data_IF_726568179393
#
_entry.id   IF_726568179393
#
_cell.length_a   1.000
_cell.length_b   1.000
_cell.length_c   1.000
_cell.angle_alpha   90.00
_cell.angle_beta   90.00
_cell.angle_gamma   90.00
#
_symmetry.space_group_name_H-M   'P 1'
#
loop_
_entity.id
_entity.type
_entity.pdbx_description
1 polymer ?
#
# COMPACT_ATOMS: atom_id res chain seq x y z
N UNK A 1 -5.72 -17.44 3.89
CA UNK A 1 -6.10 -15.40 3.39
C UNK A 1 -4.72 -14.61 3.69
N UNK A 2 -4.47 -14.10 2.78
CA UNK A 2 -3.28 -12.90 2.85
C UNK A 2 -4.00 -11.60 3.13
N UNK A 3 -3.10 -11.24 3.91
CA UNK A 3 -3.38 -9.71 4.23
C UNK A 3 -2.77 -8.58 3.57
N UNK A 4 -2.54 -8.54 2.39
CA UNK A 4 -1.54 -7.47 1.25
C UNK A 4 -2.21 -6.74 1.05
N UNK A 5 -3.17 -5.65 0.97
CA UNK A 5 -3.73 -4.85 0.30
C UNK A 5 -3.24 -3.73 -0.86
N UNK A 6 -2.00 -3.63 -0.84
CA UNK A 6 -0.96 -2.38 -1.63
C UNK A 6 -1.25 -2.98 -2.89
N UNK A 7 -2.12 -2.91 -3.62
CA UNK A 7 -1.28 -3.25 -5.19
C UNK A 7 -0.64 -2.33 -6.19
N UNK A 8 0.33 -3.21 -6.93
CA UNK A 8 1.31 -2.81 -7.71
C UNK A 8 0.58 -1.30 -8.94
N UNK A 9 1.18 -0.27 -8.61
CA UNK A 9 0.80 0.82 -9.87
C UNK A 9 1.66 0.30 -10.93
N UNK A 10 0.73 0.25 -11.72
CA UNK A 10 1.41 -0.41 -13.37
C UNK A 10 2.75 1.24 -13.99
N UNK A 11 3.74 1.02 -14.16
CA UNK A 11 4.68 1.95 -14.41
C UNK A 11 3.79 2.75 -15.32
N UNK A 12 3.27 2.52 -16.49
CA UNK A 12 2.42 4.08 -17.39
C UNK A 12 1.50 4.99 -16.20
N UNK A 13 1.08 4.56 -15.45
CA UNK A 13 0.28 5.50 -13.79
C UNK A 13 1.60 6.05 -13.66
N UNK A 14 2.21 5.56 -12.86
CA UNK A 14 3.39 6.42 -12.32
C UNK A 14 4.13 7.59 -13.61
N UNK A 15 4.22 7.10 -14.36
CA UNK A 15 4.76 7.50 -15.43
C UNK A 15 4.00 9.21 -15.94
N UNK A 16 2.54 8.70 -15.88
CA UNK A 16 1.23 9.83 -15.90
C UNK A 16 1.33 10.65 -15.00
N UNK A 17 1.54 10.09 -13.63
CA UNK A 17 1.82 10.69 -12.10
C UNK A 17 2.49 11.63 -12.22
N UNK A 18 3.93 11.62 -12.49
CA UNK A 18 5.01 12.27 -12.43
C UNK A 18 5.42 13.20 -13.74
N UNK A 19 3.97 13.28 -14.59
CA UNK A 19 4.52 14.14 -15.80
C UNK A 19 3.83 15.46 -15.77
N UNK A 20 3.40 15.57 -14.45
CA UNK A 20 1.84 16.86 -14.49
C UNK A 20 2.88 18.49 -14.31
N UNK A 21 4.26 18.07 -14.84
CA UNK A 21 4.74 19.60 -14.76
C UNK A 21 4.68 20.89 -13.62
N UNK A 22 4.19 19.90 -12.35
CA UNK A 22 4.44 21.06 -11.11
C UNK A 22 5.47 20.71 -10.27
N UNK A 23 5.96 21.60 -9.23
CA UNK A 23 7.28 21.76 -9.22
C UNK A 23 6.85 20.36 -7.89
N UNK A 24 5.87 20.31 -7.44
CA UNK A 24 5.47 19.11 -6.75
C UNK A 24 6.17 17.54 -7.56
N UNK A 25 5.60 17.66 -8.60
CA UNK A 25 5.87 16.49 -9.79
C UNK A 25 7.26 16.44 -9.99
N UNK A 26 7.93 17.71 -10.42
CA UNK A 26 9.57 17.01 -10.79
C UNK A 26 10.49 17.10 -9.10
N UNK A 27 9.36 17.89 -7.86
CA UNK A 27 10.44 17.27 -6.51
C UNK A 27 10.01 15.68 -6.64
N UNK A 28 9.16 14.86 -6.53
CA UNK A 28 9.00 13.50 -6.43
C UNK A 28 9.71 12.74 -7.41
N UNK A 29 9.87 13.36 -8.90
CA UNK A 29 10.22 12.50 -10.22
C UNK A 29 11.52 12.36 -9.33
N UNK A 30 12.73 13.22 -8.58
CA UNK A 30 14.09 13.25 -8.38
C UNK A 30 13.48 11.99 -7.38
N UNK A 31 12.91 11.93 -6.32
CA UNK A 31 12.84 10.73 -5.24
C UNK A 31 12.97 9.26 -5.65
N UNK A 32 11.60 9.69 -7.20
CA UNK A 32 11.19 8.14 -7.39
C UNK A 32 12.49 7.67 -8.41
N UNK A 33 13.19 8.51 -9.29
CA UNK A 33 14.47 8.52 -10.46
C UNK A 33 15.53 7.12 -9.76
N UNK A 34 15.71 7.06 -8.42
CA UNK A 34 16.80 5.94 -8.14
C UNK A 34 15.94 4.64 -7.86
N UNK A 35 14.85 4.71 -7.52
CA UNK A 35 13.58 3.57 -7.31
C UNK A 35 13.32 2.93 -8.66
N UNK A 36 13.04 3.59 -9.68
CA UNK A 36 13.22 3.71 -11.66
C UNK A 36 14.13 3.04 -12.15
N UNK A 37 15.19 3.50 -11.73
CA UNK A 37 16.54 3.03 -12.94
C UNK A 37 17.03 1.93 -11.85
N UNK A 38 16.62 1.45 -10.99
CA UNK A 38 16.83 0.16 -9.70
C UNK A 38 16.01 -1.05 -10.78
N UNK A 39 14.63 -0.58 -11.00
CA UNK A 39 13.49 -1.61 -11.31
C UNK A 39 14.08 -1.81 -12.97
N UNK A 40 14.84 -1.31 -13.57
CA UNK A 40 14.85 -1.44 -15.07
C UNK A 40 16.37 -2.58 -15.34
N UNK A 41 17.06 -3.01 -14.09
CA UNK A 41 17.50 -4.25 -13.97
C UNK A 41 16.86 -5.77 -14.69
N UNK A 42 17.23 -6.63 -15.42
CA UNK A 42 16.15 -7.72 -15.94
C UNK A 42 17.06 -8.95 -15.09
N UNK A 43 16.77 -8.51 -13.09
CA UNK A 43 16.63 -10.03 -12.53
C UNK A 43 15.18 -10.48 -12.42
N UNK A 44 15.07 -11.79 -13.54
CA UNK A 44 14.71 -12.81 -13.78
C UNK A 44 14.14 -12.64 -11.75
N UNK A 45 12.37 -13.18 -11.86
CA UNK A 45 11.50 -13.25 -10.42
C UNK A 45 10.58 -12.33 -10.14
N UNK A 46 9.93 -11.42 -10.73
CA UNK A 46 9.44 -10.67 -10.22
C UNK A 46 8.17 -10.84 -12.00
N UNK A 47 7.33 -12.38 -11.74
CA UNK A 47 5.81 -12.67 -12.76
C UNK A 47 4.62 -11.24 -12.80
N UNK A 48 4.97 -10.54 -11.45
CA UNK A 48 3.97 -8.93 -11.46
C UNK A 48 4.23 -7.87 -11.32
N UNK A 49 4.88 -7.82 -13.05
CA UNK A 49 4.95 -6.58 -13.59
C UNK A 49 5.81 -5.25 -12.76
N UNK A 50 6.58 -4.81 -13.60
CA UNK A 50 7.37 -3.11 -13.85
C UNK A 50 5.79 -2.47 -13.10
N UNK A 51 6.40 -2.41 -12.05
CA UNK A 51 5.03 -1.66 -10.99
C UNK A 51 5.94 -0.83 -10.03
N UNK A 52 5.03 -0.01 -9.19
CA UNK A 52 5.28 0.67 -7.58
C UNK A 52 4.24 0.44 -6.84
N UNK A 53 4.66 0.10 -5.43
CA UNK A 53 3.41 -0.09 -4.51
C UNK A 53 3.46 0.70 -3.43
N UNK A 54 3.00 1.53 -2.93
CA UNK A 54 3.18 2.62 -2.23
C UNK A 54 2.31 2.58 -0.83
N UNK A 55 2.71 1.54 -0.29
CA UNK A 55 2.02 1.41 1.33
C UNK A 55 1.32 2.21 2.10
N UNK A 56 2.36 3.44 1.86
CA UNK A 56 1.93 4.77 3.25
C UNK A 56 0.93 5.14 2.49
N UNK A 57 1.30 5.70 1.09
CA UNK A 57 -0.53 6.22 0.17
C UNK A 57 -1.43 6.03 0.56
N UNK A 58 -1.66 4.09 0.32
CA UNK A 58 -2.45 3.71 0.95
C UNK A 58 -3.33 3.94 2.45
N UNK A 59 -2.19 4.17 3.22
CA UNK A 59 -2.63 4.36 4.23
C UNK A 59 -3.42 5.78 4.57
N UNK A 60 -2.27 6.78 3.79
CA UNK A 60 -2.99 8.38 3.70
C UNK A 60 -4.63 8.05 2.83
N UNK A 61 -4.75 7.74 2.16
CA UNK A 61 -5.75 7.63 1.11
C UNK A 61 -6.79 6.93 2.13
N UNK A 62 -6.75 6.04 3.03
CA UNK A 62 -7.67 5.71 4.05
C UNK A 62 -7.78 6.10 5.32
N UNK A 63 -7.19 7.61 5.55
CA UNK A 63 -7.21 8.37 6.17
C UNK A 63 -8.07 9.88 5.63
N UNK A 64 -7.56 9.78 4.80
CA UNK A 64 -8.02 11.69 4.01
C UNK A 64 -9.60 10.79 3.61
N UNK A 65 -10.08 9.65 2.99
CA UNK A 65 -11.29 9.51 2.06
C UNK A 65 -11.51 8.01 2.31
N UNK A 66 -12.64 7.89 3.67
CA UNK A 66 -13.30 6.77 4.43
C UNK A 66 -13.93 5.91 3.14
N UNK A 67 -14.33 6.66 2.19
CA UNK A 67 -15.49 5.63 0.84
C UNK A 67 -14.32 5.06 0.01
N UNK A 68 -12.75 5.27 -0.13
CA UNK A 68 -11.76 4.95 -0.63
C UNK A 68 -12.07 3.11 -0.32
N UNK A 69 -12.23 3.04 1.07
CA UNK A 69 -12.51 1.56 1.54
C UNK A 69 -13.91 0.76 1.29
N UNK A 70 -13.67 -0.25 0.25
CA UNK A 70 -14.67 -1.12 -0.12
C UNK A 70 -15.11 -2.09 1.09
N UNK A 71 -13.65 -2.39 1.70
CA UNK A 71 -14.18 -3.92 2.32
C UNK A 71 -13.30 -3.65 3.37
N UNK A 72 -13.56 -3.98 5.04
CA UNK A 72 -12.78 -4.25 5.97
C UNK A 72 -13.56 -5.45 6.79
N UNK A 73 -12.29 -5.96 7.51
CA UNK A 73 -12.75 -6.80 9.01
C UNK A 73 -12.27 -6.01 10.15
N UNK A 74 -13.62 -6.18 11.20
CA UNK A 74 -12.83 -5.66 12.53
C UNK A 74 -12.27 -7.00 13.65
N UNK A 75 -11.51 -7.17 13.61
CA UNK A 75 -10.54 -8.02 14.32
C UNK A 75 -9.69 -8.34 15.63
N UNK A 76 -10.01 -9.07 16.59
CA UNK A 76 -8.67 -8.64 17.19
C UNK A 76 -6.85 -8.69 16.48
N UNK A 77 -6.28 -7.87 17.15
CA UNK A 77 -4.99 -8.31 16.01
C UNK A 77 -3.77 -8.16 17.40
N UNK A 78 -2.22 -8.71 17.16
CA UNK A 78 -1.29 -8.78 18.08
C UNK A 78 -0.41 -8.54 17.63
N UNK A 79 1.18 -8.68 17.89
CA UNK A 79 1.98 -8.54 17.05
C UNK A 79 3.08 -9.75 17.91
N UNK A 80 3.83 -10.76 17.24
CA UNK A 80 4.30 -11.77 17.96
C UNK A 80 5.77 -11.25 17.90
N UNK A 81 6.27 -11.21 19.33
CA UNK A 81 7.26 -10.79 20.07
C UNK A 81 8.00 -11.98 20.80
N UNK A 82 8.14 -12.96 20.97
CA UNK A 82 8.66 -14.05 21.59
C UNK A 82 9.75 -14.64 20.65
N UNK A 83 9.62 -15.17 19.25
CA UNK A 83 10.67 -14.94 18.33
C UNK A 83 11.07 -15.84 17.75
N UNK A 84 11.13 -17.31 17.36
CA UNK A 84 12.35 -17.51 16.62
C UNK A 84 12.19 -17.73 15.05
N UNK A 85 11.33 -17.50 14.40
CA UNK A 85 11.18 -17.20 12.88
C UNK A 85 10.12 -16.05 12.42
N UNK A 86 9.00 -15.70 13.78
CA UNK A 86 8.20 -15.41 12.76
C UNK A 86 7.88 -13.70 13.71
N UNK A 87 8.76 -13.12 14.30
CA UNK A 87 9.10 -12.19 14.89
C UNK A 87 8.69 -10.76 14.20
N UNK A 88 8.00 -9.98 14.84
CA UNK A 88 7.01 -8.84 14.18
C UNK A 88 5.89 -8.88 12.87
N UNK A 89 5.17 -10.37 13.13
CA UNK A 89 4.32 -10.38 12.49
C UNK A 89 2.93 -9.96 13.07
N UNK A 90 2.08 -9.58 12.10
CA UNK A 90 0.49 -9.10 12.41
C UNK A 90 -0.19 -10.88 12.68
N UNK A 91 -0.25 -11.11 14.18
CA UNK A 91 -1.45 -11.70 14.85
C UNK A 91 -2.97 -11.31 14.47
N UNK A 92 -4.24 -12.35 13.41
CA UNK A 92 -5.03 -12.00 13.61
C UNK A 92 -6.15 -12.75 14.01
N UNK A 93 -6.88 -12.39 14.88
CA UNK A 93 -7.83 -13.67 15.77
C UNK A 93 -8.88 -13.68 15.08
N UNK A 94 -8.91 -14.95 13.96
CA UNK A 94 -9.65 -15.17 13.69
C UNK A 94 -10.90 -15.82 14.51
N UNK A 95 -10.58 -16.83 15.49
CA UNK A 95 -11.43 -17.24 16.14
C UNK A 95 -11.76 -17.07 17.41
N UNK A 96 -11.99 -15.87 17.72
CA UNK A 96 -11.81 -14.78 19.00
C UNK A 96 -11.23 -15.60 20.46
N UNK A 97 -10.08 -16.12 20.23
CA UNK A 97 -9.64 -17.10 21.24
C UNK A 97 -8.24 -16.10 21.83
N UNK A 98 -8.18 -14.86 21.96
CA UNK A 98 -7.17 -13.96 22.46
C UNK A 98 -8.57 -13.12 23.77
N UNK A 99 -9.62 -13.20 22.94
CA UNK A 99 -10.93 -12.48 24.13
C UNK A 99 -10.66 -11.17 24.23
N UNK A 100 -10.65 -9.97 23.75
CA UNK A 100 -9.30 -8.63 23.40
C UNK A 100 -10.54 -8.08 22.91
N UNK A 101 -11.04 -6.72 24.09
CA UNK A 101 -12.04 -6.07 23.81
C UNK A 101 -11.45 -5.10 22.72
N UNK A 102 -10.47 -4.63 22.52
CA UNK A 102 -10.04 -3.76 21.41
C UNK A 102 -9.41 -4.75 20.16
N UNK A 103 -10.14 -4.47 18.68
CA UNK A 103 -10.26 -4.60 17.93
C UNK A 103 -9.83 -3.68 16.40
N UNK A 104 -9.18 -3.78 15.40
CA UNK A 104 -8.50 -3.12 14.72
C UNK A 104 -9.44 -3.33 13.22
N UNK A 105 -9.41 -2.58 12.57
CA UNK A 105 -10.15 -2.38 11.54
C UNK A 105 -8.56 -2.56 10.45
N UNK A 106 -9.11 -3.69 9.57
CA UNK A 106 -7.77 -4.43 8.68
C UNK A 106 -9.20 -5.00 7.31
N UNK A 107 -7.76 -3.58 6.79
CA UNK A 107 -8.62 -3.23 5.05
C UNK A 107 -8.43 -4.57 4.21
N UNK A 108 -9.04 -4.78 3.50
CA UNK A 108 -9.67 -6.21 2.63
C UNK A 108 -9.66 -5.43 1.30
N UNK A 109 -10.37 -4.42 0.72
CA UNK A 109 -10.77 -4.18 -0.53
C UNK A 109 -10.51 -2.34 -0.41
N UNK A 110 -10.14 -2.02 -1.83
CA UNK A 110 -9.95 -0.67 -2.08
C UNK A 110 -10.37 -0.42 -3.49
N UNK A 111 -11.07 0.84 -3.85
CA UNK A 111 -11.25 1.48 -4.71
C UNK A 111 -9.83 2.07 -5.18
N UNK A 112 -9.51 1.28 -6.45
CA UNK A 112 -8.12 1.69 -7.10
C UNK A 112 -8.58 2.99 -7.81
N UNK A 113 -9.62 3.24 -8.29
CA UNK A 113 -9.64 4.65 -9.25
C UNK A 113 -9.31 5.67 -8.34
N UNK A 114 -10.59 5.66 -6.89
CA UNK A 114 -10.26 7.13 -6.37
C UNK A 114 -8.99 6.94 -5.40
N UNK A 115 -8.28 6.18 -5.40
CA UNK A 115 -6.72 5.95 -5.06
C UNK A 115 -5.86 6.66 -5.74
N UNK A 116 -6.13 6.45 -7.08
CA UNK A 116 -5.45 6.95 -8.44
C UNK A 116 -5.48 8.34 -8.68
N UNK A 117 -6.86 9.19 -8.52
CA UNK A 117 -7.50 10.12 -7.94
C UNK A 117 -6.66 11.20 -7.09
N UNK A 118 -6.55 10.44 -5.69
CA UNK A 118 -6.25 10.89 -4.97
C UNK A 118 -4.24 11.31 -4.99
N UNK A 119 -3.80 9.59 -5.66
CA UNK A 119 -2.74 10.50 -6.03
C UNK A 119 -2.32 11.94 -7.04
N UNK A 120 -2.94 11.55 -7.95
CA UNK A 120 -2.74 12.33 -9.21
C UNK A 120 -2.83 13.75 -8.36
N UNK A 121 -4.10 14.14 -7.89
CA UNK A 121 -4.17 15.37 -6.86
C UNK A 121 -3.05 15.74 -6.08
N UNK A 122 -2.43 14.90 -5.46
CA UNK A 122 -1.66 15.09 -4.21
C UNK A 122 -0.34 15.95 -5.18
N UNK A 123 -0.20 15.91 -6.61
CA UNK A 123 0.91 16.61 -6.99
C UNK A 123 0.12 17.76 -8.19
N UNK A 124 -0.97 18.05 -8.15
CA UNK A 124 -1.85 19.36 -8.46
C UNK A 124 -1.05 20.39 -8.20
#
# INVERSE_FOLDING_TARGET
MSYNICVCLFQEFCDGWLSQDTDKARFMKQIFQKIMDSSKKPEKELEEGQGFISCDSYAMAAAIDDTFIIETEHKAVTVELAGNYCRGMMVVDHLELLKKTHKAHILKKVDLEKFKVLMMNALK
#
